data_IF_959289480383
#
_entry.id   IF_959289480383
#
_cell.length_a   1.000
_cell.length_b   1.000
_cell.length_c   1.000
_cell.angle_alpha   90.00
_cell.angle_beta   90.00
_cell.angle_gamma   90.00
#
_symmetry.space_group_name_H-M   'P 1'
#
loop_
_entity.id
_entity.type
_entity.pdbx_description
1 polymer ?
#
# COMPACT_ATOMS: atom_id res chain seq x y z
N UNK A 1 -24.10 -5.83 -21.96
CA UNK A 1 -22.72 -4.41 -21.98
C UNK A 1 -22.78 -3.81 -20.72
N UNK A 2 -21.38 -4.84 -20.41
CA UNK A 2 -20.51 -4.32 -19.07
C UNK A 2 -20.44 -2.71 -19.20
N UNK A 3 -20.20 -2.02 -18.17
CA UNK A 3 -20.01 -0.78 -18.56
C UNK A 3 -18.47 -0.75 -18.49
N UNK A 4 -18.09 0.19 -19.68
CA UNK A 4 -16.81 0.12 -20.38
C UNK A 4 -15.34 0.52 -19.31
N UNK A 5 -14.15 -0.16 -18.65
CA UNK A 5 -13.71 0.10 -18.26
C UNK A 5 -13.00 1.75 -18.77
N UNK A 6 -12.61 2.33 -18.02
CA UNK A 6 -11.95 3.81 -18.58
C UNK A 6 -10.68 4.21 -17.73
N UNK A 7 -9.66 4.42 -18.18
CA UNK A 7 -8.55 4.77 -17.50
C UNK A 7 -8.86 5.92 -17.13
N UNK A 8 -8.63 6.27 -15.71
CA UNK A 8 -9.01 7.33 -14.78
C UNK A 8 -7.58 8.24 -15.05
N UNK A 9 -6.43 7.51 -14.65
CA UNK A 9 -5.39 8.05 -14.71
C UNK A 9 -3.55 7.10 -14.45
N UNK A 10 -2.82 7.59 -14.84
CA UNK A 10 -1.65 7.04 -15.20
C UNK A 10 -0.71 7.62 -14.98
N UNK A 11 0.53 6.39 -13.99
CA UNK A 11 1.82 7.13 -14.04
C UNK A 11 3.00 6.17 -14.18
N UNK A 12 4.05 6.64 -14.52
CA UNK A 12 5.51 5.84 -14.61
C UNK A 12 6.28 6.13 -14.20
N UNK A 13 7.00 5.33 -13.53
CA UNK A 13 8.57 5.23 -13.06
C UNK A 13 9.58 4.66 -13.72
N UNK A 14 10.59 4.83 -13.56
CA UNK A 14 12.16 4.44 -14.12
C UNK A 14 12.99 4.18 -13.31
N UNK A 15 13.85 2.92 -13.66
CA UNK A 15 14.78 2.50 -12.30
C UNK A 15 15.80 2.30 -13.56
N UNK A 16 16.91 2.71 -13.59
CA UNK A 16 18.58 2.56 -14.26
C UNK A 16 19.32 1.54 -13.20
N UNK A 17 20.13 0.55 -13.75
CA UNK A 17 21.05 -0.11 -12.89
C UNK A 17 22.00 0.91 -12.49
N UNK A 18 22.67 0.71 -11.37
CA UNK A 18 23.86 1.55 -10.74
C UNK A 18 23.53 2.87 -10.44
N UNK A 19 21.87 3.55 -9.92
CA UNK A 19 22.07 4.74 -10.16
C UNK A 19 22.06 5.10 -8.77
N UNK A 20 20.93 3.85 -7.79
CA UNK A 20 20.54 4.20 -6.41
C UNK A 20 18.88 5.22 -6.75
N UNK A 21 18.76 5.58 -7.90
CA UNK A 21 17.81 6.60 -7.71
C UNK A 21 16.36 5.92 -9.08
N UNK A 22 14.96 6.06 -8.56
CA UNK A 22 13.83 5.74 -9.25
C UNK A 22 13.79 7.51 -9.67
N UNK A 23 13.46 7.62 -11.40
CA UNK A 23 12.97 8.50 -12.22
C UNK A 23 11.04 8.50 -11.65
N UNK A 24 10.24 8.97 -11.15
CA UNK A 24 8.83 8.97 -11.15
C UNK A 24 8.56 10.40 -11.86
N UNK A 25 7.42 10.04 -13.06
CA UNK A 25 7.32 11.08 -14.08
C UNK A 25 7.03 12.31 -13.51
N UNK A 26 6.76 13.00 -13.54
CA UNK A 26 6.55 14.25 -13.31
C UNK A 26 6.94 14.88 -11.65
N UNK A 27 7.86 14.23 -11.11
CA UNK A 27 9.00 14.11 -9.54
C UNK A 27 10.48 14.25 -9.66
N UNK A 28 10.47 14.70 -8.62
CA UNK A 28 12.25 14.64 -8.76
C UNK A 28 12.66 13.20 -8.21
N UNK A 29 14.13 12.78 -8.63
CA UNK A 29 14.19 11.48 -8.58
C UNK A 29 14.35 10.44 -7.25
N UNK A 30 13.51 10.23 -6.65
CA UNK A 30 13.57 9.21 -5.38
C UNK A 30 14.61 7.98 -5.07
N UNK A 31 15.88 8.24 -4.07
CA UNK A 31 16.50 7.73 -4.01
C UNK A 31 16.07 6.15 -2.93
N UNK A 32 16.54 4.92 -3.97
CA UNK A 32 16.28 4.00 -3.51
C UNK A 32 17.48 2.57 -3.55
N UNK A 33 17.40 2.00 -3.00
CA UNK A 33 18.06 0.62 -2.69
C UNK A 33 17.79 -0.37 -2.01
N UNK A 34 18.70 -1.69 -2.17
CA UNK A 34 18.00 -3.18 -1.02
C UNK A 34 18.79 -3.01 -0.15
N UNK A 35 17.89 -3.22 0.57
CA UNK A 35 17.89 -3.46 2.52
C UNK A 35 19.08 -3.47 2.82
N UNK A 36 19.88 -3.35 4.04
CA UNK A 36 21.19 -3.21 4.40
C UNK A 36 21.44 -4.91 5.09
N UNK A 37 20.48 -5.11 5.61
CA UNK A 37 20.27 -6.64 6.15
C UNK A 37 20.49 -7.38 4.78
N UNK A 38 19.91 -6.77 3.86
CA UNK A 38 20.49 -8.23 2.28
C UNK A 38 21.36 -7.89 1.84
N UNK A 39 22.46 -7.24 2.25
CA UNK A 39 23.89 -6.86 1.87
C UNK A 39 24.12 -5.73 0.87
N UNK A 40 22.69 -4.72 1.06
CA UNK A 40 22.40 -3.35 -0.16
C UNK A 40 23.32 -2.63 0.50
N UNK A 41 23.09 -1.16 0.40
CA UNK A 41 23.59 -0.25 0.63
C UNK A 41 23.17 -0.02 2.21
N UNK A 42 21.96 0.16 2.13
CA UNK A 42 20.74 0.76 3.37
C UNK A 42 20.46 2.06 3.18
N UNK A 43 20.57 2.36 1.99
CA UNK A 43 20.59 4.36 1.80
C UNK A 43 19.23 4.03 0.27
N UNK A 44 18.28 4.97 0.88
CA UNK A 44 17.14 5.11 -0.10
C UNK A 44 15.85 4.32 0.20
N UNK A 45 15.13 3.90 -0.29
CA UNK A 45 14.05 3.86 0.26
C UNK A 45 14.19 2.11 -0.79
N UNK A 46 14.10 0.76 -0.03
CA UNK A 46 13.83 -0.37 -0.70
C UNK A 46 12.35 -0.84 -1.56
N UNK A 47 12.41 -1.91 -2.10
CA UNK A 47 11.16 -2.24 -2.51
C UNK A 47 9.93 -2.72 -1.92
N UNK A 48 10.31 -2.99 -0.31
CA UNK A 48 9.78 -3.74 0.37
C UNK A 48 8.62 -2.36 0.99
N UNK A 49 9.75 -0.98 1.54
CA UNK A 49 8.90 -0.12 1.95
C UNK A 49 8.15 1.08 1.17
N UNK A 50 8.10 0.71 -0.04
CA UNK A 50 8.25 1.71 -1.21
C UNK A 50 6.70 0.96 -1.12
N UNK A 51 6.30 -0.52 -1.36
CA UNK A 51 5.17 -1.21 -1.25
C UNK A 51 4.43 -0.89 -0.14
N UNK A 52 5.21 -1.21 1.17
CA UNK A 52 4.11 -0.45 2.16
C UNK A 52 3.81 0.88 2.08
N UNK A 53 4.45 1.91 1.79
CA UNK A 53 3.78 3.05 1.51
C UNK A 53 2.73 2.69 0.30
N UNK A 54 2.71 2.38 -0.55
CA UNK A 54 1.66 2.52 -1.59
C UNK A 54 0.30 1.67 -0.85
N UNK A 55 0.54 0.80 0.05
CA UNK A 55 -0.86 0.28 0.33
C UNK A 55 -1.07 0.89 1.73
N UNK A 56 -0.24 1.58 2.49
CA UNK A 56 -1.16 2.20 3.63
C UNK A 56 -1.92 3.80 2.89
N UNK A 57 -1.12 4.18 2.03
CA UNK A 57 -1.90 5.04 1.82
C UNK A 57 -3.05 5.27 0.96
N UNK A 58 -3.37 3.70 -0.38
CA UNK A 58 -3.92 3.41 -0.86
C UNK A 58 -5.47 2.99 0.12
N UNK A 59 -5.02 2.32 1.38
CA UNK A 59 -6.02 1.52 2.13
C UNK A 59 -6.66 2.98 3.09
N UNK A 60 -5.59 3.91 3.09
CA UNK A 60 -6.09 5.03 4.26
C UNK A 60 -7.07 5.82 3.67
N UNK A 61 -7.04 5.92 2.38
CA UNK A 61 -7.87 6.95 1.50
C UNK A 61 -9.18 6.33 1.30
N UNK A 62 -9.43 4.89 1.06
CA UNK A 62 -10.34 3.86 1.27
C UNK A 62 -11.24 4.20 2.44
N UNK A 63 -10.48 4.32 3.51
CA UNK A 63 -11.22 4.29 5.02
C UNK A 63 -11.25 5.72 4.70
N UNK A 64 -10.89 6.27 4.93
CA UNK A 64 -11.97 8.05 4.94
C UNK A 64 -12.75 7.74 3.93
N UNK A 65 -13.08 7.32 2.83
CA UNK A 65 -14.34 7.32 1.98
C UNK A 65 -15.42 6.87 2.73
N UNK A 66 -14.97 5.19 2.96
CA UNK A 66 -15.70 4.17 3.53
C UNK A 66 -16.27 4.69 5.20
N UNK A 67 -15.93 5.66 5.54
CA UNK A 67 -16.15 5.99 6.85
C UNK A 67 -16.94 7.21 6.78
N UNK A 68 -16.66 8.59 5.90
CA UNK A 68 -17.25 9.51 5.39
C UNK A 68 -19.21 8.76 4.54
N UNK A 69 -18.58 7.77 3.99
CA UNK A 69 -19.96 6.88 3.42
C UNK A 69 -21.21 6.51 4.33
N UNK A 70 -20.02 6.00 5.47
CA UNK A 70 -20.74 5.37 6.57
C UNK A 70 -21.30 6.07 7.84
N UNK A 71 -20.70 7.88 7.86
CA UNK A 71 -21.14 8.91 8.76
C UNK A 71 -20.52 8.63 10.13
N UNK A 72 -19.19 7.72 9.58
CA UNK A 72 -17.95 7.66 10.80
C UNK A 72 -17.36 9.27 10.09
N UNK A 73 -16.56 9.86 11.63
CA UNK A 73 -15.45 11.02 11.69
C UNK A 73 -13.93 10.27 11.02
N UNK A 74 -13.59 10.36 9.71
CA UNK A 74 -11.92 10.02 9.88
C UNK A 74 -10.97 10.57 10.04
N UNK A 75 -11.25 11.69 11.11
CA UNK A 75 -10.39 12.50 12.44
C UNK A 75 -9.27 11.70 12.92
N UNK A 76 -8.41 11.64 12.62
CA UNK A 76 -6.94 10.99 13.49
C UNK A 76 -7.00 9.47 13.14
N UNK A 77 -7.84 9.04 12.13
CA UNK A 77 -7.64 7.45 11.26
C UNK A 77 -6.02 7.65 11.11
N UNK A 78 -5.82 6.23 11.09
CA UNK A 78 -4.16 5.88 10.92
C UNK A 78 -4.16 4.33 10.28
N UNK A 79 -3.16 4.68 8.84
CA UNK A 79 -3.27 2.68 8.54
C UNK A 79 -1.63 2.49 8.80
N UNK A 80 -1.48 1.71 9.04
CA UNK A 80 0.26 1.31 9.03
C UNK A 80 0.03 -0.07 8.77
N UNK A 81 1.20 -0.23 6.85
CA UNK A 81 1.13 -1.28 6.49
C UNK A 81 2.66 -1.63 6.60
N UNK A 82 2.30 -2.75 6.70
CA UNK A 82 4.13 -3.43 6.81
C UNK A 82 3.74 -5.10 5.93
N UNK A 83 5.21 -5.03 5.24
CA UNK A 83 5.70 -5.82 3.99
C UNK A 83 7.01 -7.05 3.88
N UNK A 84 6.75 -7.63 4.45
CA UNK A 84 7.49 -8.41 4.31
C UNK A 84 8.20 -9.42 3.15
N UNK A 85 9.41 -9.38 2.72
CA UNK A 85 10.12 -10.00 1.70
C UNK A 85 10.10 -11.89 2.07
N UNK A 86 9.44 -12.35 1.58
CA UNK A 86 9.61 -14.29 1.51
C UNK A 86 10.04 -15.23 0.60
N UNK A 87 10.94 -15.80 0.92
CA UNK A 87 11.95 -16.80 -0.01
C UNK A 87 10.79 -17.76 -0.18
N UNK A 88 10.50 -18.39 -1.49
CA UNK A 88 9.48 -19.75 -2.15
C UNK A 88 10.29 -20.40 -2.31
N UNK A 89 11.94 -21.08 -2.05
CA UNK A 89 12.44 -21.98 -2.34
C UNK A 89 12.88 -21.49 -3.66
N UNK A 90 13.94 -22.15 -4.33
CA UNK A 90 14.70 -21.66 -5.25
C UNK A 90 14.75 -20.25 -5.60
N UNK A 91 14.80 -19.78 -6.91
CA UNK A 91 14.85 -18.53 -7.36
C UNK A 91 13.58 -17.85 -6.79
N UNK A 92 12.49 -18.09 -6.61
CA UNK A 92 11.23 -17.50 -5.80
C UNK A 92 11.30 -16.25 -4.73
N UNK A 93 10.82 -15.01 -4.81
CA UNK A 93 10.66 -14.59 -3.60
C UNK A 93 9.38 -13.90 -4.24
N UNK A 94 8.31 -13.43 -2.60
CA UNK A 94 6.91 -13.13 -3.20
C UNK A 94 6.94 -12.03 -1.61
N UNK A 95 6.34 -11.06 -1.79
CA UNK A 95 5.84 -10.22 -0.58
C UNK A 95 4.88 -10.74 0.31
N UNK A 96 4.74 -10.70 1.80
CA UNK A 96 3.70 -10.72 2.70
C UNK A 96 3.18 -9.56 3.05
N UNK A 97 1.91 -8.81 3.02
CA UNK A 97 1.56 -7.52 3.27
C UNK A 97 0.46 -7.81 4.57
N UNK A 98 0.08 -6.82 5.58
CA UNK A 98 -0.25 -6.64 6.80
C UNK A 98 -0.74 -5.29 6.61
N UNK A 99 -1.90 -4.98 7.13
CA UNK A 99 -2.39 -3.35 7.56
C UNK A 99 -3.28 -3.57 8.56
N UNK A 100 -3.03 -2.91 9.45
CA UNK A 100 -3.70 -2.41 11.06
C UNK A 100 -4.58 -0.61 10.38
N UNK A 101 -5.55 -0.75 10.82
CA UNK A 101 -6.44 0.64 10.89
C UNK A 101 -6.98 0.80 11.78
N UNK A 102 -6.29 2.35 12.44
CA UNK A 102 -6.98 2.77 13.98
C UNK A 102 -7.95 3.94 13.13
N UNK A 103 -8.93 3.71 14.00
CA UNK A 103 -10.23 4.68 13.58
C UNK A 103 -11.01 5.10 14.88
N UNK A 104 -10.25 6.50 15.75
CA UNK A 104 -10.45 6.38 17.15
C UNK A 104 -12.25 6.66 17.18
N UNK A 105 -12.95 7.15 16.18
CA UNK A 105 -13.98 7.88 16.17
C UNK A 105 -15.03 6.52 16.29
N UNK A 106 -14.82 5.35 15.94
CA UNK A 106 -15.50 4.32 15.80
C UNK A 106 -15.36 3.21 16.90
N UNK A 107 -16.66 2.74 17.15
CA UNK A 107 -16.78 1.76 17.81
C UNK A 107 -16.64 0.27 16.92
N UNK A 108 -16.39 -1.21 17.54
CA UNK A 108 -15.53 -2.08 17.05
C UNK A 108 -16.33 -2.66 15.96
N UNK A 109 -17.74 -2.48 15.89
CA UNK A 109 -18.73 -2.86 14.91
C UNK A 109 -18.84 -1.94 13.75
N UNK A 110 -18.45 -0.34 13.81
CA UNK A 110 -18.22 0.51 12.98
C UNK A 110 -17.17 0.50 12.46
N UNK A 111 -15.91 0.40 12.93
CA UNK A 111 -14.67 0.58 12.23
C UNK A 111 -14.66 -1.32 11.58
N UNK A 112 -15.23 -2.51 11.82
CA UNK A 112 -15.04 -3.55 10.68
C UNK A 112 -16.08 -2.88 9.74
N UNK A 113 -16.89 -2.15 9.86
CA UNK A 113 -17.81 -2.15 8.47
C UNK A 113 -17.36 -1.30 7.88
N UNK A 114 -16.25 -0.06 8.37
CA UNK A 114 -15.74 0.79 7.79
C UNK A 114 -14.54 -0.18 6.45
N UNK A 115 -13.61 -0.35 7.35
CA UNK A 115 -12.52 -1.33 6.86
C UNK A 115 -13.16 -2.54 6.11
N UNK A 116 -14.15 -3.07 6.06
CA UNK A 116 -14.72 -4.38 5.14
C UNK A 116 -14.83 -3.22 3.80
N UNK A 117 -15.39 -2.36 3.73
CA UNK A 117 -15.65 -1.51 2.43
C UNK A 117 -14.70 -0.82 2.02
N UNK A 118 -13.75 -0.26 2.94
CA UNK A 118 -12.50 -0.05 2.68
C UNK A 118 -11.76 -0.79 2.02
N UNK A 119 -11.89 -2.14 1.96
CA UNK A 119 -10.92 -3.14 1.15
C UNK A 119 -11.71 -3.74 -0.43
N UNK A 120 -12.59 -3.16 -0.33
CA UNK A 120 -13.33 -3.29 -1.39
C UNK A 120 -12.98 -2.38 -2.50
N UNK A 121 -12.50 -0.86 -1.95
CA UNK A 121 -12.63 0.25 -2.84
C UNK A 121 -10.95 0.93 -2.73
N UNK A 122 -10.03 -0.08 -1.97
CA UNK A 122 -8.42 0.33 -2.48
C UNK A 122 -8.13 -0.85 -3.15
N UNK A 123 -7.68 -0.69 -4.63
CA UNK A 123 -6.97 -1.92 -5.37
C UNK A 123 -6.08 -2.20 -5.03
N UNK A 124 -5.32 -2.08 -3.85
CA UNK A 124 -3.99 -2.66 -3.40
C UNK A 124 -4.79 -3.67 -2.18
N UNK A 125 -6.20 -3.74 -2.08
CA UNK A 125 -6.76 -4.54 -0.74
C UNK A 125 -6.58 -6.10 -1.02
N UNK A 126 -6.88 -6.92 -2.08
CA UNK A 126 -6.48 -7.88 -2.62
C UNK A 126 -5.13 -8.47 -2.32
N UNK A 127 -4.46 -7.48 -1.82
CA UNK A 127 -2.70 -7.78 -1.75
C UNK A 127 -2.41 -8.37 0.03
N UNK A 128 -3.48 -8.19 0.99
CA UNK A 128 -2.98 -8.66 2.16
C UNK A 128 -3.27 -9.96 2.46
N UNK A 129 -2.20 -10.12 3.33
CA UNK A 129 -2.12 -11.62 3.73
C UNK A 129 -2.36 -11.96 5.47
N UNK A 130 -3.63 -12.41 6.31
CA UNK A 130 -4.64 -13.14 5.16
C UNK A 130 -4.97 -12.71 4.06
N UNK A 131 -5.44 -12.76 3.18
CA UNK A 131 -6.67 -12.36 2.52
C UNK A 131 -7.82 -11.83 2.86
N UNK A 132 -8.53 -10.68 2.58
CA UNK A 132 -9.04 -9.69 3.52
C UNK A 132 -10.68 -10.77 3.04
N UNK A 133 -11.58 -11.57 3.96
CA UNK A 133 -12.86 -11.94 3.72
C UNK A 133 -14.45 -11.66 3.12
#
# INVERSE_FOLDING_TARGET
MSPSEQDLYSAEARSLHGTGRVDVSGRAGLPVGAPGELGGSGHGYDPEQLYAAALATCLHQAVVIAATETGVDPTGSEVTARVRLRTGGGQHYAFAATADVSLPSADDGQRERVVAQALRICPLGDQLDPPPA
#
